data_IF_408227246744
#
_entry.id   IF_408227246744
#
_cell.length_a   1.000
_cell.length_b   1.000
_cell.length_c   1.000
_cell.angle_alpha   90.00
_cell.angle_beta   90.00
_cell.angle_gamma   90.00
#
_symmetry.space_group_name_H-M   'P 1'
#
loop_
_entity.id
_entity.type
_entity.pdbx_description
1 polymer ?
#
# COMPACT_ATOMS: atom_id res chain seq x y z
N UNK A 1 -20.48 6.49 -6.06
CA UNK A 1 -19.59 5.72 -6.10
C UNK A 1 -18.45 6.49 -6.01
N UNK A 2 -17.60 5.81 -4.90
CA UNK A 2 -16.02 5.69 -4.71
C UNK A 2 -15.27 5.07 -5.18
N UNK A 3 -14.10 5.20 -5.53
CA UNK A 3 -13.41 3.76 -5.85
C UNK A 3 -11.85 4.18 -5.68
N UNK A 4 -11.43 2.88 -4.66
CA UNK A 4 -10.38 2.90 -3.99
C UNK A 4 -9.52 2.00 -4.96
N UNK A 5 -8.16 2.44 -5.42
CA UNK A 5 -7.12 1.50 -6.30
C UNK A 5 -6.12 1.56 -5.80
N UNK A 6 -5.06 0.05 -5.69
CA UNK A 6 -3.47 0.29 -5.33
C UNK A 6 -3.21 0.67 -7.01
N UNK A 7 -2.16 1.51 -6.75
CA UNK A 7 -1.08 1.96 -7.75
C UNK A 7 -0.36 0.77 -7.69
N UNK A 8 -0.06 0.01 -6.80
CA UNK A 8 1.04 -0.83 -7.37
C UNK A 8 1.09 -2.47 -6.54
N UNK A 9 1.02 -3.29 -6.81
CA UNK A 9 0.50 -4.96 -6.47
C UNK A 9 2.12 -5.38 -5.94
N UNK A 10 2.49 -5.33 -4.58
CA UNK A 10 3.68 -6.00 -4.30
C UNK A 10 3.35 -7.28 -4.22
N UNK A 11 4.29 -7.99 -4.27
CA UNK A 11 4.26 -9.24 -3.60
C UNK A 11 3.61 -10.09 -2.51
N UNK A 12 3.84 -8.84 -1.11
CA UNK A 12 2.91 -9.07 -0.28
C UNK A 12 1.54 -9.30 -0.67
N UNK A 13 1.27 -7.92 -1.26
CA UNK A 13 -0.49 -7.57 -1.91
C UNK A 13 -0.94 -8.74 -2.71
N UNK A 14 0.01 -9.26 -3.82
CA UNK A 14 -0.68 -10.74 -4.57
C UNK A 14 -0.88 -11.77 -3.20
N UNK A 15 -0.02 -11.77 -2.23
CA UNK A 15 -0.14 -13.24 -1.31
C UNK A 15 -1.63 -13.23 -0.61
N UNK A 16 -2.15 -11.63 -0.49
CA UNK A 16 -3.06 -11.14 0.22
C UNK A 16 -4.51 -11.51 -0.38
N UNK A 17 -5.24 -11.59 0.25
CA UNK A 17 -6.99 -11.71 -0.19
C UNK A 17 -7.37 -10.44 -0.22
N UNK A 18 -6.69 -9.33 -0.53
CA UNK A 18 -7.11 -7.66 -0.59
C UNK A 18 -6.97 -7.75 -2.02
N UNK A 19 -8.46 -6.64 -2.64
CA UNK A 19 -8.40 -6.63 -4.37
C UNK A 19 -7.79 -5.38 -4.67
N UNK A 20 -6.92 -5.04 -5.77
CA UNK A 20 -6.63 -4.33 -5.87
C UNK A 20 -7.62 -3.13 -5.88
N UNK A 21 -8.56 -3.44 -6.57
CA UNK A 21 -9.74 -2.19 -6.63
C UNK A 21 -11.23 -2.42 -6.04
N UNK A 22 -11.88 -1.40 -5.10
CA UNK A 22 -12.72 -1.89 -4.56
C UNK A 22 -13.68 -0.89 -4.49
N UNK A 23 -14.82 -0.45 -4.80
CA UNK A 23 -15.87 0.39 -4.89
C UNK A 23 -16.51 0.21 -3.91
N UNK A 24 -17.17 1.77 -3.31
CA UNK A 24 -18.00 1.93 -2.20
C UNK A 24 -18.88 3.02 -2.34
N UNK A 25 -20.13 2.92 -1.79
CA UNK A 25 -20.84 3.94 -2.30
C UNK A 25 -20.76 5.25 -1.07
N UNK A 26 -20.47 4.87 -0.11
CA UNK A 26 -20.15 6.04 0.78
C UNK A 26 -18.51 6.95 0.85
N UNK A 27 -18.25 8.23 0.97
CA UNK A 27 -16.98 8.62 0.64
C UNK A 27 -16.40 8.15 2.06
N UNK A 28 -17.48 8.25 3.10
CA UNK A 28 -16.36 7.66 4.30
C UNK A 28 -16.09 6.52 4.49
N UNK A 29 -16.59 5.11 3.61
CA UNK A 29 -16.38 4.19 3.88
C UNK A 29 -14.83 3.88 2.64
N UNK A 30 -15.21 4.23 1.85
CA UNK A 30 -14.07 4.38 0.90
C UNK A 30 -12.60 4.58 1.53
N UNK A 31 -12.82 5.96 2.71
CA UNK A 31 -11.53 6.56 3.34
C UNK A 31 -10.61 6.06 4.47
N UNK A 32 -12.33 5.59 5.21
CA UNK A 32 -11.61 4.36 6.20
C UNK A 32 -10.84 3.03 5.62
N UNK A 33 -11.68 2.55 4.53
CA UNK A 33 -11.03 1.66 3.99
C UNK A 33 -9.68 1.36 3.75
N UNK A 34 -9.35 2.52 3.12
CA UNK A 34 -7.89 2.74 2.37
C UNK A 34 -6.97 3.27 3.55
N UNK A 35 -7.29 3.89 4.74
CA UNK A 35 -6.61 4.43 5.99
C UNK A 35 -6.37 2.84 6.54
N UNK A 36 -7.41 1.72 7.09
CA UNK A 36 -6.82 0.90 7.46
C UNK A 36 -6.40 0.01 6.73
N UNK A 37 -6.47 0.19 5.13
CA UNK A 37 -5.81 -1.01 4.63
C UNK A 37 -4.28 -0.48 4.30
N UNK A 38 -3.94 1.17 4.53
CA UNK A 38 -3.12 1.65 4.57
C UNK A 38 -1.69 1.31 6.14
N UNK A 39 -2.27 1.52 6.91
CA UNK A 39 -2.11 0.92 8.26
C UNK A 39 -1.74 -0.10 8.27
N UNK A 40 -2.43 -1.40 8.22
CA UNK A 40 -2.51 -3.01 7.78
C UNK A 40 -1.27 -2.87 7.12
N UNK A 41 -1.28 -2.44 6.17
CA UNK A 41 0.36 -2.72 5.20
C UNK A 41 1.52 -2.20 5.44
N UNK A 42 1.34 -1.05 6.15
CA UNK A 42 2.65 -0.70 6.51
C UNK A 42 3.28 -1.50 7.93
N UNK A 43 2.62 -1.98 8.92
CA UNK A 43 2.37 -3.14 9.75
C UNK A 43 2.63 -4.33 9.43
N UNK A 44 1.90 -5.20 8.62
CA UNK A 44 2.13 -6.54 8.55
C UNK A 44 2.16 -6.58 7.25
N UNK A 45 2.90 -5.92 6.24
CA UNK A 45 3.35 -5.78 5.03
C UNK A 45 4.71 -6.06 5.67
N UNK A 46 5.87 -6.28 3.88
CA UNK A 46 6.85 -6.53 4.02
C UNK A 46 8.07 -5.53 4.56
N UNK A 47 7.00 -4.25 5.26
CA UNK A 47 7.77 -3.29 6.13
C UNK A 47 8.87 -2.42 5.07
N UNK A 48 9.04 -2.86 3.94
CA UNK A 48 10.05 -2.81 2.64
C UNK A 48 9.07 -1.63 1.72
N UNK A 49 8.51 -1.51 1.93
CA UNK A 49 7.41 -0.50 0.56
C UNK A 49 6.65 0.39 1.90
N UNK A 50 6.12 1.69 2.13
CA UNK A 50 5.43 2.55 2.33
C UNK A 50 4.41 2.64 1.59
N UNK A 51 3.15 2.79 2.02
CA UNK A 51 1.46 2.82 1.63
C UNK A 51 1.54 4.19 1.89
N UNK A 52 0.89 5.01 1.23
CA UNK A 52 -0.52 5.84 1.64
C UNK A 52 -1.11 6.36 0.66
N UNK A 53 -2.08 6.75 1.31
CA UNK A 53 -3.75 6.70 0.74
C UNK A 53 -3.63 8.58 0.01
N UNK A 54 -3.89 8.55 -1.53
CA UNK A 54 -3.61 9.88 -2.30
C UNK A 54 -5.02 9.72 -3.16
N UNK A 55 -5.76 11.11 -2.55
CA UNK A 55 -7.21 11.35 -3.26
C UNK A 55 -6.55 12.03 -4.81
N UNK A 56 -6.92 10.74 -5.97
CA UNK A 56 -6.56 11.32 -7.56
C UNK A 56 -7.97 12.31 -8.37
N UNK A 57 -8.62 12.31 -7.02
CA UNK A 57 -9.66 12.78 -7.59
C UNK A 57 -11.08 13.29 -6.78
N UNK A 58 -12.03 13.88 -6.69
CA UNK A 58 -13.50 13.68 -6.08
C UNK A 58 -14.10 12.69 -5.39
N UNK A 59 -13.85 11.23 -5.92
CA UNK A 59 -14.58 10.41 -6.01
C UNK A 59 -13.19 8.70 -6.11
N UNK A 60 -11.95 8.93 -6.01
CA UNK A 60 -11.03 8.15 -6.67
C UNK A 60 -9.93 8.36 -5.45
N UNK A 61 -9.62 7.31 -4.83
CA UNK A 61 -8.59 6.93 -3.73
C UNK A 61 -7.51 6.38 -4.36
N UNK A 62 -6.60 6.63 -4.60
CA UNK A 62 -5.22 5.63 -5.07
C UNK A 62 -4.10 5.44 -3.95
N UNK A 63 -3.56 4.42 -3.79
CA UNK A 63 -2.82 3.85 -2.51
C UNK A 63 -2.00 3.57 -3.11
N UNK A 64 -0.79 4.36 -3.22
CA UNK A 64 0.21 4.65 -3.70
C UNK A 64 1.43 4.17 -2.86
N UNK A 65 2.50 3.23 -3.30
CA UNK A 65 3.51 2.45 -2.83
C UNK A 65 4.79 2.74 -3.31
N UNK A 66 5.69 3.54 -1.84
CA UNK A 66 7.00 3.81 -2.48
C UNK A 66 7.73 2.86 -1.70
N UNK A 67 8.99 2.85 -2.24
CA UNK A 67 9.97 1.83 -1.64
C UNK A 67 10.62 2.34 0.09
N UNK A 68 10.43 1.47 0.93
CA UNK A 68 11.01 2.53 2.11
C UNK A 68 12.60 2.15 2.06
N UNK A 69 13.37 3.43 2.08
CA UNK A 69 14.59 3.65 1.84
C UNK A 69 15.54 2.82 3.08
N UNK A 70 14.39 2.47 4.45
CA UNK A 70 15.03 2.41 5.41
C UNK A 70 14.64 0.65 5.54
N UNK A 71 13.77 0.14 4.29
CA UNK A 71 13.46 -1.38 4.82
C UNK A 71 14.38 -2.43 3.57
N UNK A 72 15.49 -1.72 3.14
CA UNK A 72 16.85 -2.41 2.79
C UNK A 72 17.29 -2.95 3.75
N UNK A 73 17.73 -4.59 4.11
CA UNK A 73 18.58 -4.57 5.23
C UNK A 73 19.60 -4.85 4.79
N UNK A 74 20.69 -4.46 5.84
CA UNK A 74 21.98 -4.48 5.95
C UNK A 74 22.03 -5.90 6.06
N UNK A 75 22.48 -6.54 5.00
CA UNK A 75 23.52 -7.57 4.76
C UNK A 75 24.16 -6.99 3.67
N UNK A 76 25.75 -6.89 4.31
CA UNK A 76 26.73 -7.67 4.82
C UNK A 76 27.67 -8.41 4.04
N UNK A 77 28.53 -8.29 3.75
CA UNK A 77 29.95 -7.71 4.13
C UNK A 77 31.27 -8.73 3.60
N UNK A 78 31.76 -7.67 3.14
CA UNK A 78 33.53 -8.82 2.46
C UNK A 78 33.57 -9.39 1.79
N UNK A 79 34.06 -8.60 0.13
CA UNK A 79 35.02 -9.41 -0.30
C UNK A 79 36.27 -8.23 -0.82
N UNK A 80 36.96 -8.54 0.31
CA UNK A 80 38.44 -7.61 -0.07
C UNK A 80 39.14 -9.19 -0.60
N UNK A 81 39.59 -9.21 -1.92
CA UNK A 81 40.23 -10.07 -2.78
C UNK A 81 41.02 -9.89 -3.35
#
# INVERSE_FOLDING_TARGET
>A
MYSVTVEKECGCFKKSEYQKEKSFERKEDAFLYSKALEELMNEEFCSKHIFFTKETGEKQYTIRVVDNPNGGGCCGGGHCG
#
